data_IF_436756581795
#
_entry.id   IF_436756581795
#
_cell.length_a   1.000
_cell.length_b   1.000
_cell.length_c   1.000
_cell.angle_alpha   90.00
_cell.angle_beta   90.00
_cell.angle_gamma   90.00
#
_symmetry.space_group_name_H-M   'P 1'
#
loop_
_entity.id
_entity.type
_entity.pdbx_description
1 polymer ?
#
# COMPACT_ATOMS: atom_id res chain seq x y z
N UNK A 1 -21.00 38.71 -58.34
CA UNK A 1 -20.05 39.65 -59.45
C UNK A 1 -18.65 39.10 -59.22
N UNK A 2 -17.99 38.59 -60.55
CA UNK A 2 -17.01 37.76 -60.29
C UNK A 2 -15.50 38.10 -60.39
N UNK A 3 -15.15 38.64 -58.92
CA UNK A 3 -13.49 39.32 -58.70
C UNK A 3 -13.05 38.12 -59.24
N UNK A 4 -12.66 37.74 -60.77
CA UNK A 4 -11.43 37.21 -61.14
C UNK A 4 -10.37 37.97 -60.38
N UNK A 5 -9.49 36.86 -59.96
CA UNK A 5 -8.11 37.70 -59.38
C UNK A 5 -7.38 38.58 -59.89
N UNK A 6 -6.73 39.93 -59.86
CA UNK A 6 -6.53 41.03 -60.44
C UNK A 6 -5.50 40.72 -61.34
N UNK A 7 -5.11 40.82 -62.41
CA UNK A 7 -4.06 40.54 -63.70
C UNK A 7 -2.83 41.00 -62.46
N UNK A 8 -2.55 41.32 -61.75
CA UNK A 8 -1.51 41.70 -60.76
C UNK A 8 -1.16 40.88 -59.57
N UNK A 9 -2.31 39.93 -59.33
CA UNK A 9 -2.34 39.38 -58.61
C UNK A 9 -1.80 37.53 -59.12
N UNK A 10 -2.87 37.43 -60.75
CA UNK A 10 -1.86 36.48 -60.85
C UNK A 10 -0.43 35.99 -61.66
N UNK A 11 0.01 37.34 -61.75
CA UNK A 11 1.09 37.38 -62.56
C UNK A 11 2.28 37.03 -60.66
N UNK A 12 2.16 37.49 -59.95
CA UNK A 12 2.42 37.48 -58.19
C UNK A 12 2.78 35.77 -58.19
N UNK A 13 1.50 35.35 -58.73
CA UNK A 13 1.31 33.66 -58.11
C UNK A 13 2.29 32.69 -59.29
N UNK A 14 2.70 33.44 -60.41
CA UNK A 14 3.52 33.03 -61.38
C UNK A 14 4.75 33.12 -61.01
N UNK A 15 5.41 34.38 -60.75
CA UNK A 15 6.58 34.66 -60.43
C UNK A 15 7.08 33.46 -58.84
N UNK A 16 6.04 33.95 -57.73
CA UNK A 16 6.31 33.36 -56.97
C UNK A 16 6.53 31.60 -56.93
N UNK A 17 5.65 30.98 -58.00
CA UNK A 17 5.53 29.37 -58.09
C UNK A 17 6.96 28.73 -58.77
N UNK A 18 8.28 29.95 -59.11
CA UNK A 18 9.27 29.71 -59.83
C UNK A 18 9.73 29.12 -58.17
N UNK A 19 11.01 27.55 -58.70
CA UNK A 19 11.48 27.26 -57.39
C UNK A 19 13.06 28.53 -57.08
N UNK A 20 13.02 29.65 -56.27
CA UNK A 20 14.06 30.22 -56.29
C UNK A 20 13.40 31.13 -54.70
N UNK A 21 14.85 31.72 -54.10
CA UNK A 21 14.69 32.22 -53.00
C UNK A 21 14.91 33.76 -53.32
N UNK A 22 14.88 33.99 -54.16
CA UNK A 22 16.06 35.62 -54.49
C UNK A 22 14.26 36.16 -55.35
N UNK A 23 14.19 37.35 -55.39
CA UNK A 23 13.42 37.63 -56.53
C UNK A 23 13.68 38.09 -57.70
N UNK A 24 15.17 38.74 -57.86
CA UNK A 24 15.81 38.75 -59.15
C UNK A 24 16.07 37.36 -59.69
N UNK A 25 16.29 36.17 -59.04
CA UNK A 25 16.40 34.89 -60.03
C UNK A 25 14.83 34.32 -60.17
N UNK A 26 13.84 34.96 -59.56
CA UNK A 26 12.44 34.41 -59.96
C UNK A 26 12.36 35.17 -61.30
N UNK A 27 12.31 36.06 -61.41
CA UNK A 27 12.01 37.55 -62.12
C UNK A 27 13.19 36.98 -63.82
N UNK A 28 14.47 36.82 -63.01
CA UNK A 28 15.46 36.21 -64.06
C UNK A 28 15.01 35.01 -64.81
N UNK A 29 14.62 34.18 -64.01
CA UNK A 29 14.63 32.65 -64.34
C UNK A 29 13.07 32.88 -65.53
N UNK A 30 11.87 33.40 -65.20
CA UNK A 30 11.14 33.19 -66.40
C UNK A 30 11.40 34.18 -67.45
N UNK A 31 12.13 35.20 -67.16
CA UNK A 31 12.39 35.99 -68.41
C UNK A 31 13.25 35.28 -69.47
N UNK A 32 14.33 34.54 -69.05
CA UNK A 32 15.42 33.63 -69.73
C UNK A 32 14.30 32.22 -69.82
N UNK A 33 14.06 32.06 -69.36
CA UNK A 33 12.71 31.22 -70.00
C UNK A 33 11.83 31.39 -70.96
N UNK A 34 11.37 32.37 -71.16
CA UNK A 34 10.41 33.23 -72.20
C UNK A 34 11.79 33.49 -73.45
N UNK A 35 13.04 33.96 -73.05
CA UNK A 35 13.91 34.05 -73.99
C UNK A 35 14.33 33.36 -74.45
N UNK A 36 14.80 31.94 -74.35
CA UNK A 36 15.40 30.69 -74.40
C UNK A 36 14.55 30.14 -75.39
N UNK A 37 12.83 29.81 -75.10
CA UNK A 37 11.42 29.34 -75.93
C UNK A 37 11.78 30.31 -77.46
N UNK A 38 12.04 31.65 -77.08
CA UNK A 38 11.60 32.52 -78.15
C UNK A 38 12.74 32.17 -78.94
N UNK A 39 13.81 32.52 -78.70
CA UNK A 39 15.03 32.18 -79.68
C UNK A 39 14.88 30.66 -79.83
N UNK A 40 14.51 29.38 -79.45
CA UNK A 40 15.03 28.33 -79.95
C UNK A 40 13.62 28.09 -81.05
N UNK A 41 12.58 28.66 -80.84
CA UNK A 41 11.48 28.73 -81.95
C UNK A 41 12.11 29.92 -83.29
N UNK A 42 12.61 30.94 -82.99
CA UNK A 42 13.05 31.79 -84.13
C UNK A 42 14.32 31.55 -84.49
N UNK A 43 15.17 30.71 -84.45
CA UNK A 43 16.67 30.30 -85.03
C UNK A 43 15.99 28.49 -85.51
N UNK A 44 14.90 27.74 -85.35
CA UNK A 44 14.79 27.02 -85.73
C UNK A 44 15.10 25.36 -85.15
N UNK A 45 15.80 26.25 -84.29
CA UNK A 45 16.34 24.90 -83.28
C UNK A 45 14.99 23.84 -82.69
N UNK A 46 13.93 24.40 -82.44
CA UNK A 46 12.75 23.81 -82.17
C UNK A 46 11.58 23.68 -83.71
N UNK A 47 11.85 22.55 -84.17
CA UNK A 47 10.53 22.33 -85.83
C UNK A 47 9.58 21.68 -85.10
N UNK A 48 8.25 22.57 -84.89
CA UNK A 48 7.48 21.84 -84.68
C UNK A 48 6.67 20.67 -86.06
N UNK A 49 7.10 19.68 -85.26
CA UNK A 49 6.67 18.01 -86.43
C UNK A 49 5.19 17.49 -85.66
N UNK A 50 5.14 15.95 -86.31
CA UNK A 50 4.05 15.27 -85.90
C UNK A 50 4.48 15.27 -84.18
N UNK A 51 5.54 14.83 -84.36
CA UNK A 51 5.70 14.31 -82.68
C UNK A 51 4.93 15.41 -81.73
N UNK A 52 5.37 16.52 -82.24
CA UNK A 52 5.03 17.46 -80.80
C UNK A 52 3.62 17.71 -80.48
N UNK A 53 2.94 17.00 -81.54
CA UNK A 53 1.41 16.79 -80.75
C UNK A 53 0.90 15.53 -80.24
N UNK A 54 2.31 14.86 -80.17
CA UNK A 54 2.10 13.42 -79.71
C UNK A 54 2.64 13.90 -78.19
N UNK A 55 3.78 14.37 -77.93
CA UNK A 55 4.53 15.52 -76.45
C UNK A 55 3.64 15.97 -75.16
N UNK A 56 2.58 17.08 -76.96
CA UNK A 56 1.61 17.67 -75.80
C UNK A 56 0.54 16.62 -75.25
N UNK A 57 0.51 15.60 -76.26
CA UNK A 57 -0.89 14.70 -75.93
C UNK A 57 -0.41 13.81 -74.71
N UNK A 58 0.78 13.36 -74.60
CA UNK A 58 2.12 13.03 -73.26
C UNK A 58 2.22 13.80 -72.13
N UNK A 59 1.88 14.67 -71.96
CA UNK A 59 2.34 15.42 -70.91
C UNK A 59 0.87 15.95 -70.28
N UNK A 60 -0.39 16.40 -71.03
CA UNK A 60 -1.56 16.22 -70.60
C UNK A 60 -2.10 15.66 -70.30
N UNK A 61 -1.75 14.02 -70.78
CA UNK A 61 -2.01 12.39 -69.74
C UNK A 61 -1.07 12.17 -68.38
N UNK A 62 0.06 12.86 -68.71
CA UNK A 62 1.13 12.60 -67.47
C UNK A 62 0.59 13.59 -66.21
N UNK A 63 0.53 14.81 -66.70
CA UNK A 63 -0.24 16.48 -66.05
C UNK A 63 -2.10 15.62 -65.22
N UNK A 64 -2.68 14.73 -66.04
CA UNK A 64 -4.15 14.13 -65.59
C UNK A 64 -3.68 13.14 -64.15
N UNK A 65 -3.04 12.44 -65.05
CA UNK A 65 -2.28 11.17 -63.97
C UNK A 65 -1.78 11.64 -62.71
N UNK A 66 -1.11 12.21 -62.87
CA UNK A 66 -0.10 13.23 -62.26
C UNK A 66 -1.08 13.68 -60.65
N UNK A 67 -2.00 13.97 -61.18
CA UNK A 67 -2.98 15.25 -60.47
C UNK A 67 -3.88 13.66 -59.80
N UNK A 68 -4.74 12.61 -60.27
CA UNK A 68 -5.57 12.11 -59.82
C UNK A 68 -4.79 11.04 -59.03
N UNK A 69 -3.36 10.49 -59.33
CA UNK A 69 -3.27 9.18 -58.46
C UNK A 69 -2.41 9.59 -57.26
N UNK A 70 -1.94 11.25 -57.40
CA UNK A 70 -0.95 11.50 -56.17
C UNK A 70 -1.78 11.34 -54.44
N UNK A 71 -3.08 11.80 -54.66
CA UNK A 71 -3.82 11.87 -53.31
C UNK A 71 -3.98 10.46 -52.93
N UNK A 72 -4.56 9.57 -53.54
CA UNK A 72 -4.35 7.71 -53.42
C UNK A 72 -3.51 7.29 -52.96
N UNK A 73 -1.98 7.67 -53.67
CA UNK A 73 -0.93 6.94 -53.28
C UNK A 73 -0.54 7.48 -52.24
N UNK A 74 -0.71 8.58 -51.82
CA UNK A 74 -0.09 9.30 -50.94
C UNK A 74 -0.64 8.69 -49.68
N UNK A 75 -2.29 8.60 -49.64
CA UNK A 75 -3.33 8.13 -48.48
C UNK A 75 -2.74 6.87 -47.98
N UNK A 76 -2.41 6.09 -48.97
CA UNK A 76 -2.35 4.59 -49.08
C UNK A 76 -0.46 4.32 -48.49
N UNK A 77 0.60 4.96 -49.08
CA UNK A 77 1.31 5.07 -48.11
C UNK A 77 1.38 5.52 -46.57
N UNK A 78 0.68 6.34 -46.48
CA UNK A 78 0.32 6.79 -44.83
C UNK A 78 0.14 5.82 -44.29
N UNK A 79 -1.04 5.10 -44.63
CA UNK A 79 -1.99 3.91 -44.37
C UNK A 79 -0.93 3.13 -44.14
N UNK A 80 0.03 2.83 -44.70
CA UNK A 80 0.52 1.57 -44.49
C UNK A 80 2.02 1.86 -43.95
N UNK A 81 2.63 3.16 -43.60
CA UNK A 81 3.40 3.61 -42.83
C UNK A 81 3.01 3.33 -41.21
N UNK A 82 1.47 4.54 -40.93
CA UNK A 82 0.94 4.04 -39.95
C UNK A 82 0.55 3.04 -39.10
N UNK A 83 0.76 1.50 -40.45
CA UNK A 83 0.11 0.16 -40.00
C UNK A 83 1.26 -0.32 -39.05
N UNK A 84 2.54 -0.13 -40.07
CA UNK A 84 3.73 -0.71 -39.28
C UNK A 84 4.33 -0.35 -38.30
N UNK A 85 4.40 1.05 -37.77
CA UNK A 85 4.53 2.21 -36.98
C UNK A 85 3.53 1.59 -35.51
N UNK A 86 1.85 1.31 -35.78
CA UNK A 86 1.27 0.42 -34.61
C UNK A 86 1.83 -0.25 -33.89
N UNK A 87 2.08 -1.19 -35.23
CA UNK A 87 2.37 -2.78 -35.30
C UNK A 87 3.94 -2.59 -34.02
N UNK A 88 4.43 -1.60 -34.41
CA UNK A 88 5.84 -1.55 -33.91
C UNK A 88 5.80 -0.80 -32.55
N UNK A 89 5.00 -0.05 -32.55
CA UNK A 89 4.58 0.41 -31.10
C UNK A 89 4.11 -0.47 -29.84
N UNK A 90 2.74 -0.89 -30.49
CA UNK A 90 2.17 -2.29 -29.98
C UNK A 90 3.08 -3.32 -29.45
N UNK A 91 3.82 -3.69 -30.00
CA UNK A 91 5.08 -4.34 -29.66
C UNK A 91 5.73 -4.52 -28.79
N UNK A 92 6.57 -3.15 -28.66
CA UNK A 92 7.56 -2.33 -27.58
C UNK A 92 6.41 -2.62 -26.57
N UNK A 93 5.48 -1.73 -26.72
CA UNK A 93 3.96 -1.83 -25.12
C UNK A 93 3.96 -3.19 -24.85
N UNK A 94 3.76 -4.11 -25.73
CA UNK A 94 3.45 -5.37 -24.75
C UNK A 94 4.34 -5.92 -24.37
N UNK A 95 5.86 -6.10 -25.31
CA UNK A 95 6.85 -6.65 -24.70
C UNK A 95 7.31 -6.18 -23.62
N UNK A 96 7.45 -4.51 -23.23
CA UNK A 96 7.68 -3.98 -21.76
C UNK A 96 6.46 -4.65 -20.92
N UNK A 97 5.21 -4.67 -20.57
CA UNK A 97 4.15 -5.55 -19.90
C UNK A 97 4.69 -6.93 -19.29
N UNK A 98 5.33 -7.66 -20.82
CA UNK A 98 5.40 -9.19 -20.32
C UNK A 98 6.75 -9.13 -19.63
N UNK A 99 7.75 -8.03 -19.50
CA UNK A 99 8.87 -8.35 -19.10
C UNK A 99 8.64 -7.62 -17.68
N UNK A 100 7.28 -6.04 -17.39
CA UNK A 100 7.31 -6.17 -15.72
C UNK A 100 6.68 -6.90 -15.07
N UNK A 101 5.40 -7.17 -15.59
CA UNK A 101 5.03 -8.60 -15.19
C UNK A 101 6.02 -10.00 -14.81
N UNK A 102 6.84 -9.98 -15.83
CA UNK A 102 7.97 -11.53 -15.45
C UNK A 102 9.18 -10.35 -14.35
N UNK A 103 8.85 -9.63 -13.94
CA UNK A 103 10.10 -8.73 -13.02
C UNK A 103 9.00 -8.98 -11.52
N UNK A 104 7.69 -8.53 -11.57
CA UNK A 104 6.66 -9.06 -10.68
C UNK A 104 6.67 -9.96 -9.79
N UNK A 105 6.11 -11.28 -10.86
CA UNK A 105 6.29 -12.29 -10.62
C UNK A 105 7.74 -13.03 -9.77
N UNK A 106 8.99 -12.65 -10.29
CA UNK A 106 10.57 -12.90 -9.65
C UNK A 106 10.48 -12.62 -8.39
N UNK A 107 10.12 -11.23 -8.33
CA UNK A 107 10.02 -10.70 -7.15
C UNK A 107 9.44 -11.20 -6.04
N UNK A 108 7.91 -11.70 -6.60
CA UNK A 108 7.09 -12.47 -5.18
C UNK A 108 8.13 -13.53 -4.74
N UNK A 109 8.94 -14.42 -5.77
CA UNK A 109 9.73 -15.32 -5.39
C UNK A 109 10.90 -15.06 -4.43
N UNK A 110 11.24 -13.51 -4.15
CA UNK A 110 12.38 -12.90 -3.52
C UNK A 110 11.98 -13.17 -2.06
N UNK A 111 10.60 -12.68 -1.62
CA UNK A 111 10.14 -12.96 -0.45
C UNK A 111 9.57 -14.49 -0.07
N UNK A 112 9.93 -15.25 -0.60
CA UNK A 112 9.63 -16.29 -0.24
C UNK A 112 10.50 -17.54 0.50
N UNK A 113 12.15 -17.02 0.62
CA UNK A 113 13.12 -17.62 1.04
C UNK A 113 12.71 -17.06 2.71
N UNK A 114 13.02 -15.60 2.72
CA UNK A 114 12.68 -14.97 4.45
C UNK A 114 11.75 -15.52 4.90
N UNK A 115 10.56 -14.78 4.25
CA UNK A 115 9.13 -15.73 5.13
C UNK A 115 9.35 -17.22 5.39
N UNK A 116 10.05 -18.59 4.61
CA UNK A 116 10.47 -19.65 5.32
C UNK A 116 11.06 -19.27 6.17
N UNK A 117 11.98 -19.18 6.16
CA UNK A 117 13.16 -19.07 7.51
C UNK A 117 12.23 -18.24 8.75
N UNK A 118 11.57 -17.24 8.56
CA UNK A 118 11.05 -16.90 10.04
C UNK A 118 9.93 -17.88 10.33
N UNK A 119 9.10 -18.44 9.13
CA UNK A 119 8.51 -19.70 9.73
C UNK A 119 8.43 -20.59 10.55
N UNK A 120 9.60 -20.83 9.82
CA UNK A 120 10.77 -21.66 10.95
C UNK A 120 11.62 -21.32 12.20
N UNK A 121 11.69 -19.75 12.16
CA UNK A 121 11.99 -19.31 13.61
C UNK A 121 11.15 -19.28 14.59
N UNK A 122 9.63 -19.03 13.89
CA UNK A 122 8.64 -18.85 14.78
C UNK A 122 8.51 -20.22 15.68
N UNK A 123 8.37 -21.25 14.61
CA UNK A 123 8.06 -22.60 15.14
C UNK A 123 8.77 -23.18 16.44
N UNK A 124 10.09 -22.74 15.79
CA UNK A 124 11.35 -23.07 17.18
C UNK A 124 11.30 -22.01 18.55
N UNK A 125 10.43 -20.98 18.41
CA UNK A 125 10.83 -19.70 19.24
C UNK A 125 9.28 -20.66 20.14
N UNK A 126 8.22 -20.79 19.33
CA UNK A 126 6.85 -21.35 19.59
C UNK A 126 7.24 -22.48 20.76
N UNK A 127 7.87 -23.59 20.57
CA UNK A 127 8.11 -25.03 20.76
C UNK A 127 9.19 -24.76 22.11
N UNK A 128 9.95 -23.77 22.37
CA UNK A 128 10.78 -23.02 23.40
C UNK A 128 10.10 -22.70 24.06
N UNK A 129 8.83 -21.65 23.88
CA UNK A 129 7.87 -20.47 24.73
C UNK A 129 7.01 -22.01 25.55
N UNK A 130 6.40 -22.90 24.69
CA UNK A 130 5.52 -23.93 25.22
C UNK A 130 6.43 -24.85 26.18
N UNK A 131 7.35 -24.95 26.01
CA UNK A 131 8.55 -26.31 26.97
C UNK A 131 8.40 -25.10 28.47
N UNK A 132 8.89 -24.16 28.19
CA UNK A 132 9.31 -23.33 29.33
C UNK A 132 7.58 -22.71 30.13
N UNK A 133 6.69 -22.39 29.04
CA UNK A 133 5.65 -22.73 30.03
C UNK A 133 5.25 -23.88 31.42
N UNK A 134 5.00 -25.11 30.19
CA UNK A 134 5.05 -26.44 30.39
C UNK A 134 5.36 -26.41 32.09
N UNK A 135 7.03 -25.99 31.95
CA UNK A 135 7.80 -25.71 33.44
C UNK A 135 7.58 -25.40 34.37
N UNK A 136 7.00 -24.00 33.80
CA UNK A 136 7.02 -22.88 35.11
C UNK A 136 4.94 -23.30 35.33
N UNK A 137 4.31 -24.19 34.73
CA UNK A 137 2.90 -24.75 35.34
C UNK A 137 2.99 -25.57 35.86
N UNK A 138 3.87 -26.77 36.26
CA UNK A 138 4.28 -27.70 36.52
C UNK A 138 4.70 -27.74 38.33
N UNK A 139 5.87 -26.62 37.95
CA UNK A 139 6.29 -25.95 39.11
C UNK A 139 4.82 -25.12 40.34
N UNK A 140 4.12 -24.49 39.17
CA UNK A 140 3.21 -23.65 40.47
C UNK A 140 2.15 -24.94 40.58
N UNK A 141 1.77 -25.60 40.14
CA UNK A 141 0.82 -27.18 40.45
C UNK A 141 1.53 -27.47 41.54
N UNK A 142 2.86 -27.90 41.73
CA UNK A 142 3.42 -28.40 42.83
C UNK A 142 3.50 -27.30 44.39
N UNK A 143 3.94 -25.88 43.58
CA UNK A 143 4.17 -25.27 44.60
C UNK A 143 2.19 -24.88 45.00
N UNK A 144 0.77 -25.04 44.31
CA UNK A 144 -0.33 -25.09 45.22
C UNK A 144 -0.41 -26.03 46.09
N UNK A 145 -0.46 -27.47 45.51
CA UNK A 145 -0.27 -28.47 45.98
C UNK A 145 0.20 -28.60 47.56
N UNK A 146 1.49 -28.31 47.82
CA UNK A 146 2.04 -27.87 49.22
C UNK A 146 1.40 -26.64 49.96
N UNK A 147 1.26 -25.90 49.10
CA UNK A 147 0.41 -24.85 49.89
C UNK A 147 -0.78 -24.99 50.21
N UNK A 148 -1.69 -25.59 49.62
CA UNK A 148 -3.32 -25.92 49.89
C UNK A 148 -2.89 -27.28 51.10
N UNK A 149 -1.67 -28.06 50.98
CA UNK A 149 -1.79 -28.84 52.59
C UNK A 149 -1.12 -27.78 53.90
N UNK A 150 -0.15 -27.19 53.68
CA UNK A 150 0.15 -26.17 54.70
C UNK A 150 -0.80 -25.63 55.33
N UNK A 151 -2.05 -25.07 54.58
CA UNK A 151 -2.76 -24.04 54.37
C UNK A 151 -3.45 -25.12 55.30
N UNK A 152 -3.90 -26.39 54.88
CA UNK A 152 -5.20 -27.19 55.83
C UNK A 152 -4.71 -28.00 57.32
N UNK A 153 -3.23 -27.39 57.38
CA UNK A 153 -2.08 -27.75 58.72
C UNK A 153 -2.41 -26.60 59.42
N UNK A 154 -2.54 -25.23 59.07
CA UNK A 154 -2.38 -24.10 59.67
C UNK A 154 -4.48 -24.21 60.23
N UNK A 155 -4.92 -24.77 59.48
CA UNK A 155 -6.54 -24.49 59.76
C UNK A 155 -6.76 -25.46 60.67
N UNK A 156 -6.43 -26.83 60.76
CA UNK A 156 -6.63 -27.63 61.71
C UNK A 156 -5.49 -26.94 63.17
N UNK A 157 -4.65 -26.82 63.39
CA UNK A 157 -3.56 -25.88 64.68
C UNK A 157 -5.00 -24.80 65.31
N UNK A 158 -5.35 -24.06 64.30
CA UNK A 158 -6.16 -23.05 64.40
C UNK A 158 -7.29 -23.82 65.35
N UNK A 159 -7.87 -24.52 64.62
CA UNK A 159 -9.20 -25.03 65.34
C UNK A 159 -9.06 -26.09 66.41
N UNK A 160 -7.79 -26.61 66.34
CA UNK A 160 -6.86 -27.56 67.86
C UNK A 160 -6.95 -26.05 69.25
N UNK A 161 -6.41 -24.88 68.81
CA UNK A 161 -6.52 -24.24 69.45
C UNK A 161 -7.56 -23.64 69.79
N UNK A 162 -8.53 -23.33 69.08
CA UNK A 162 -10.25 -22.54 69.55
C UNK A 162 -10.79 -23.59 70.30
N UNK A 163 -10.71 -25.21 69.99
CA UNK A 163 -11.52 -26.24 70.98
C UNK A 163 -10.54 -26.20 72.58
N UNK A 164 -9.28 -26.04 72.25
CA UNK A 164 -8.51 -26.33 73.71
C UNK A 164 -8.83 -24.77 74.78
N UNK A 165 -9.15 -23.51 73.65
CA UNK A 165 -9.55 -22.29 74.53
C UNK A 165 -11.07 -22.72 74.99
N UNK A 166 -11.60 -23.08 73.86
CA UNK A 166 -13.48 -23.03 74.73
C UNK A 166 -13.30 -24.77 75.79
N UNK A 167 -12.59 -25.45 75.90
CA UNK A 167 -12.80 -26.23 76.88
C UNK A 167 -11.88 -26.08 78.42
N UNK A 168 -10.87 -25.21 78.02
CA UNK A 168 -10.27 -24.54 78.83
C UNK A 168 -11.47 -23.25 79.86
N UNK A 169 -12.43 -22.44 79.06
CA UNK A 169 -12.91 -22.00 79.11
C UNK A 169 -14.31 -22.18 79.96
N UNK A 170 -14.58 -23.51 79.56
CA UNK A 170 -15.89 -24.20 79.94
C UNK A 170 -14.95 -24.83 81.07
N UNK A 171 -14.27 -25.64 81.66
CA UNK A 171 -13.84 -26.32 82.94
C UNK A 171 -13.30 -25.10 83.43
N UNK A 172 -13.14 -23.87 83.22
CA UNK A 172 -12.45 -22.77 84.13
C UNK A 172 -14.21 -21.92 84.91
N UNK A 173 -14.40 -22.06 84.00
CA UNK A 173 -16.21 -21.57 84.35
C UNK A 173 -16.61 -22.58 85.81
N UNK A 174 -17.04 -23.88 85.06
CA UNK A 174 -17.35 -24.80 86.19
C UNK A 174 -16.42 -24.86 87.03
N UNK A 175 -15.36 -24.81 86.98
CA UNK A 175 -14.40 -24.98 88.53
C UNK A 175 -14.92 -23.26 89.59
N UNK A 176 -15.10 -22.19 88.65
CA UNK A 176 -16.14 -21.26 89.26
C UNK A 176 -17.02 -21.05 89.73
N UNK A 177 -17.66 -21.95 89.11
CA UNK A 177 -19.31 -22.25 89.74
C UNK A 177 -19.30 -23.38 90.70
N UNK A 178 -18.43 -24.02 90.63
CA UNK A 178 -18.85 -25.02 91.83
C UNK A 178 -17.90 -24.56 92.87
N UNK A 179 -16.93 -23.65 93.10
CA UNK A 179 -15.97 -22.57 94.22
C UNK A 179 -17.14 -21.94 94.66
N UNK A 180 -18.02 -20.85 93.63
CA UNK A 180 -19.17 -20.40 94.27
C UNK A 180 -20.30 -20.73 94.71
N UNK A 181 -20.32 -22.29 94.58
CA UNK A 181 -21.54 -22.98 95.12
C UNK A 181 -21.16 -23.71 96.47
N UNK A 182 -19.60 -23.74 97.12
CA UNK A 182 -19.15 -24.12 98.57
C UNK A 182 -19.82 -23.06 99.40
N UNK A 183 -20.25 -23.41 100.76
CA UNK A 183 -20.70 -22.45 101.30
C UNK A 183 -19.74 -21.58 102.18
N UNK A 184 -18.16 -22.07 102.37
CA UNK A 184 -17.79 -21.60 103.07
C UNK A 184 -17.34 -20.25 102.09
N UNK A 185 -16.73 -20.45 100.99
CA UNK A 185 -16.39 -19.43 100.04
C UNK A 185 -17.57 -17.98 99.83
N UNK A 186 -18.63 -18.43 99.98
CA UNK A 186 -20.01 -17.73 99.62
C UNK A 186 -19.41 -16.73 100.89
N UNK A 187 -19.28 -17.16 102.32
CA UNK A 187 -19.25 -16.51 104.28
C UNK A 187 -18.01 -15.78 103.12
N UNK A 188 -17.11 -16.45 102.79
CA UNK A 188 -15.75 -15.12 102.83
C UNK A 188 -15.99 -14.10 101.69
N UNK A 189 -16.93 -14.30 100.86
CA UNK A 189 -16.95 -13.85 99.69
C UNK A 189 -18.07 -12.39 100.41
N UNK A 190 -18.99 -12.94 101.31
CA UNK A 190 -19.81 -11.98 102.45
C UNK A 190 -19.28 -10.96 102.72
N UNK A 191 -17.96 -11.84 103.60
CA UNK A 191 -17.28 -10.46 104.46
C UNK A 191 -16.78 -9.74 103.77
N UNK A 192 -15.70 -10.40 102.58
CA UNK A 192 -14.65 -9.30 101.03
C UNK A 192 -15.95 -7.99 101.52
N UNK A 193 -17.10 -8.39 100.69
CA UNK A 193 -17.71 -7.34 100.22
C UNK A 193 -18.63 -6.56 101.31
N UNK A 194 -18.82 -7.41 102.74
CA UNK A 194 -18.66 -5.90 103.67
C UNK A 194 -17.88 -5.14 103.64
N UNK A 195 -17.09 -5.50 103.70
CA UNK A 195 -15.41 -4.84 104.20
C UNK A 195 -15.44 -3.86 102.95
N UNK A 196 -15.76 -3.99 101.77
CA UNK A 196 -15.88 -3.01 100.88
C UNK A 196 -16.67 -2.30 100.68
N UNK A 197 -18.10 -2.78 101.11
CA UNK A 197 -19.02 -1.62 101.47
C UNK A 197 -18.79 -0.65 102.58
N UNK A 198 -17.93 -0.93 103.55
CA UNK A 198 -18.01 -0.22 104.38
C UNK A 198 -16.88 0.64 104.37
N UNK A 199 -15.83 0.13 103.80
CA UNK A 199 -14.62 1.43 103.15
C UNK A 199 -15.43 2.13 102.22
N UNK A 200 -16.17 1.92 101.28
CA UNK A 200 -17.01 3.05 100.67
C UNK A 200 -17.80 3.99 101.22
N UNK A 201 -18.57 3.19 102.07
CA UNK A 201 -19.45 4.10 102.99
C UNK A 201 -18.36 4.78 104.03
N UNK A 202 -17.34 4.47 104.31
CA UNK A 202 -16.33 5.17 104.69
C UNK A 202 -15.75 6.57 104.34
N UNK A 203 -15.75 6.43 102.89
CA UNK A 203 -14.95 7.08 102.02
C UNK A 203 -16.09 8.16 101.17
N UNK A 204 -17.24 7.45 101.35
CA UNK A 204 -18.82 8.50 101.22
C UNK A 204 -19.21 9.37 102.39
N UNK A 205 -19.04 9.39 103.45
CA UNK A 205 -19.24 9.79 104.87
C UNK A 205 -18.43 11.09 104.84
N UNK A 206 -18.31 12.11 103.59
CA UNK A 206 -18.23 13.50 103.65
C UNK A 206 -19.48 14.15 103.64
#
# INVERSE_FOLDING_TARGET
>A
MTSGETPDDKAASIINSVPSTSLWTKTGGVVLGTALTAAAVSTELYVANEETVLAVGFFIIVAAVGRSIGAPYSSWAEGHINRIKGILNSARSEHTKAVTARIDSVNQLKEVVPLTEQLYAVAKETNALEHENFLLGQEQAVKSELKAVLDSWVRFEQQQREQEQIALVKTVTENVYNKLAEPAFKKQLLEEALVQVEQIARSKAI
#
